data_IF_013622442074
#
_entry.id   IF_013622442074
#
_cell.length_a   1.000
_cell.length_b   1.000
_cell.length_c   1.000
_cell.angle_alpha   90.00
_cell.angle_beta   90.00
_cell.angle_gamma   90.00
#
_symmetry.space_group_name_H-M   'P 1'
#
loop_
_entity.id
_entity.type
_entity.pdbx_description
1 polymer ?
#
# COMPACT_ATOMS: atom_id res chain seq x y z
N UNK A 1 4.17 7.05 -27.24
CA UNK A 1 3.66 7.06 -25.76
C UNK A 1 4.04 5.52 -25.46
N UNK A 2 5.06 5.46 -24.72
CA UNK A 2 5.45 3.60 -23.97
C UNK A 2 4.57 3.66 -22.92
N UNK A 3 3.46 3.57 -22.81
CA UNK A 3 3.21 2.88 -21.85
C UNK A 3 3.34 1.81 -21.14
N UNK A 4 3.81 2.33 -19.68
CA UNK A 4 4.42 1.47 -19.18
C UNK A 4 3.72 0.06 -18.32
N UNK A 5 4.00 -1.28 -18.45
CA UNK A 5 2.95 -2.26 -18.62
C UNK A 5 2.39 -2.04 -16.87
N UNK A 6 1.52 -1.85 -16.17
CA UNK A 6 1.36 -2.29 -14.99
C UNK A 6 1.88 -3.79 -14.56
N UNK A 7 2.98 -3.68 -13.45
CA UNK A 7 2.75 -4.95 -12.83
C UNK A 7 1.52 -5.86 -12.57
N UNK A 8 1.73 -6.93 -12.77
CA UNK A 8 0.14 -7.34 -11.94
C UNK A 8 0.73 -8.76 -11.41
N UNK A 9 0.43 -8.71 -9.85
CA UNK A 9 1.30 -10.63 -9.71
C UNK A 9 -0.13 -11.38 -9.61
N UNK A 10 0.00 -12.40 -10.30
CA UNK A 10 -0.77 -13.61 -10.44
C UNK A 10 -1.37 -13.75 -8.85
N UNK A 11 -2.83 -14.21 -9.05
CA UNK A 11 -3.35 -14.65 -7.54
C UNK A 11 -3.24 -16.22 -7.29
N UNK A 12 -2.86 -16.89 -8.36
CA UNK A 12 -2.04 -18.52 -7.81
C UNK A 12 -0.62 -17.72 -7.10
N UNK A 13 0.11 -16.98 -7.62
CA UNK A 13 0.94 -16.71 -6.45
C UNK A 13 1.38 -16.29 -5.09
N UNK A 14 0.22 -15.55 -5.50
CA UNK A 14 -0.56 -14.66 -3.70
C UNK A 14 -0.80 -16.17 -2.92
N UNK A 15 -1.77 -17.10 -3.53
CA UNK A 15 -2.24 -18.11 -2.52
C UNK A 15 -1.21 -19.07 -2.33
N UNK A 16 -0.68 -19.29 -2.90
CA UNK A 16 0.64 -20.46 -3.24
C UNK A 16 2.17 -19.88 -1.80
N UNK A 17 2.01 -18.93 -2.26
CA UNK A 17 2.76 -17.77 -0.73
C UNK A 17 1.86 -17.86 0.75
N UNK A 18 0.35 -17.95 0.43
CA UNK A 18 0.02 -18.11 1.50
C UNK A 18 -0.09 -18.94 2.47
N UNK A 19 -0.79 -20.03 1.30
CA UNK A 19 0.07 -21.43 1.47
C UNK A 19 1.65 -21.67 2.30
N UNK A 20 2.33 -20.76 2.06
CA UNK A 20 4.21 -21.20 2.97
C UNK A 20 4.10 -21.32 4.15
N UNK A 21 4.50 -21.86 4.57
CA UNK A 21 4.73 -21.85 6.19
C UNK A 21 5.93 -21.41 6.47
N UNK A 22 5.74 -20.53 7.88
CA UNK A 22 7.18 -19.86 8.47
C UNK A 22 6.87 -18.61 7.87
N UNK A 23 5.98 -17.71 7.15
CA UNK A 23 5.70 -16.61 6.78
C UNK A 23 4.85 -15.66 7.63
N UNK A 24 5.14 -14.47 8.26
CA UNK A 24 4.27 -14.02 9.52
C UNK A 24 3.85 -13.20 8.84
N UNK A 25 3.58 -12.86 7.50
CA UNK A 25 2.28 -12.24 6.87
C UNK A 25 2.22 -11.80 5.73
N UNK A 26 1.27 -11.94 4.58
CA UNK A 26 1.74 -11.10 2.99
C UNK A 26 0.20 -10.06 3.47
N UNK A 27 1.15 -8.80 2.47
CA UNK A 27 -0.12 -7.71 2.34
C UNK A 27 -0.16 -7.54 0.62
N UNK A 28 -1.66 -8.28 0.02
CA UNK A 28 -1.86 -8.05 -1.10
C UNK A 28 -2.24 -6.69 -1.96
N UNK A 29 -1.00 -5.75 -1.26
CA UNK A 29 -1.04 -4.55 -2.46
C UNK A 29 -1.54 -3.46 -3.92
N UNK A 30 -3.21 -3.36 -3.86
CA UNK A 30 -2.70 -2.73 -5.08
C UNK A 30 -3.41 -1.08 -4.85
N UNK A 31 -3.01 -0.73 -5.80
CA UNK A 31 -3.01 1.11 -5.84
C UNK A 31 -3.32 1.51 -7.49
N UNK A 32 -4.64 2.34 -7.20
CA UNK A 32 -5.28 3.00 -8.36
C UNK A 32 -5.21 4.75 -8.15
N UNK A 33 -5.34 5.05 -9.64
CA UNK A 33 -5.41 6.41 -9.40
C UNK A 33 -6.54 6.74 -10.00
N UNK A 34 -7.66 7.97 -9.05
CA UNK A 34 -9.11 8.17 -9.49
C UNK A 34 -9.27 9.92 -9.55
N UNK A 35 -10.08 10.04 -10.23
CA UNK A 35 -10.75 11.68 -10.04
C UNK A 35 -11.53 11.45 -8.76
N UNK A 36 -11.28 12.50 -7.74
CA UNK A 36 -11.98 12.97 -6.66
C UNK A 36 -12.15 14.28 -6.51
N UNK A 37 -13.49 14.59 -6.72
CA UNK A 37 -13.68 16.38 -6.56
C UNK A 37 -13.14 17.17 -7.65
N UNK A 38 -12.51 16.82 -8.90
CA UNK A 38 -11.77 17.36 -9.50
C UNK A 38 -10.48 17.32 -9.91
N UNK A 39 -10.18 16.06 -8.60
CA UNK A 39 -8.38 16.11 -8.51
C UNK A 39 -7.92 14.65 -8.63
N UNK A 40 -6.77 14.18 -9.19
CA UNK A 40 -6.36 13.24 -8.99
C UNK A 40 -5.85 12.36 -7.74
N UNK A 41 -6.28 11.37 -7.16
CA UNK A 41 -5.82 11.27 -5.80
C UNK A 41 -5.56 9.52 -6.23
N UNK A 42 -4.68 8.80 -5.28
CA UNK A 42 -4.34 7.19 -5.00
C UNK A 42 -5.61 6.88 -4.09
N UNK A 43 -5.81 5.22 -4.44
CA UNK A 43 -6.18 4.74 -3.53
C UNK A 43 -5.60 3.24 -3.32
N UNK A 44 -5.37 2.81 -2.05
CA UNK A 44 -4.60 1.66 -1.61
C UNK A 44 -5.39 0.75 -1.13
N UNK A 45 -5.36 -0.53 -1.83
CA UNK A 45 -6.16 -1.37 -1.00
C UNK A 45 -5.08 -2.16 -0.04
N UNK A 46 -5.21 -2.49 0.86
CA UNK A 46 -3.66 -3.20 2.14
C UNK A 46 -4.77 -4.20 2.89
N UNK A 47 -4.28 -5.41 3.42
CA UNK A 47 -4.38 -5.84 4.38
C UNK A 47 -4.01 -5.13 5.86
N UNK A 48 -5.15 -5.08 6.33
CA UNK A 48 -4.99 -4.14 7.75
C UNK A 48 -4.39 -4.74 8.94
N UNK A 49 -4.85 -6.02 9.12
CA UNK A 49 -3.93 -6.81 10.19
C UNK A 49 -2.55 -7.00 9.66
N UNK A 50 -2.36 -7.36 8.68
CA UNK A 50 -0.64 -7.75 8.23
C UNK A 50 0.03 -6.23 8.59
N UNK A 51 -0.38 -5.05 8.57
CA UNK A 51 -0.14 -3.82 8.00
C UNK A 51 0.02 -3.35 9.72
N UNK A 52 -1.09 -3.55 10.72
CA UNK A 52 -1.52 -3.37 12.02
C UNK A 52 0.41 -3.99 12.97
N UNK A 53 0.14 -5.21 12.33
CA UNK A 53 1.15 -6.23 13.38
C UNK A 53 2.69 -5.71 12.40
N UNK A 54 2.89 -5.60 11.38
CA UNK A 54 4.62 -5.44 11.40
C UNK A 54 4.77 -4.35 10.52
N UNK A 55 3.89 -2.87 10.04
CA UNK A 55 4.17 -2.10 9.34
C UNK A 55 4.18 -0.83 10.29
N UNK A 56 5.07 0.09 10.03
CA UNK A 56 5.34 1.53 11.19
C UNK A 56 4.56 2.51 10.40
N UNK A 57 3.65 3.58 10.67
CA UNK A 57 2.80 4.39 10.37
C UNK A 57 3.29 5.58 11.05
N UNK A 58 3.14 6.70 10.17
CA UNK A 58 3.51 7.98 10.96
C UNK A 58 2.07 8.48 11.03
N UNK A 59 1.50 8.18 12.40
CA UNK A 59 -0.06 9.23 12.40
C UNK A 59 0.03 10.19 12.97
N UNK A 60 -0.74 11.06 12.34
CA UNK A 60 -1.19 12.63 12.87
C UNK A 60 -1.61 12.55 14.56
N UNK A 61 -1.99 11.44 14.42
CA UNK A 61 -2.49 11.26 16.12
C UNK A 61 -3.20 9.96 15.83
N UNK A 62 -3.27 9.47 17.56
CA UNK A 62 -3.83 8.29 17.74
C UNK A 62 -1.58 7.46 17.60
N UNK A 63 -2.19 5.74 17.52
CA UNK A 63 -1.22 4.87 17.03
C UNK A 63 -2.00 3.41 16.21
N UNK A 64 -0.92 2.20 16.77
CA UNK A 64 -1.55 1.08 16.42
C UNK A 64 -3.30 0.74 15.94
N UNK A 65 -3.72 1.31 17.30
CA UNK A 65 -5.70 1.57 17.72
C UNK A 65 -5.81 1.55 16.13
N UNK A 66 -5.41 2.43 15.26
CA UNK A 66 -6.19 3.30 14.32
C UNK A 66 -7.06 2.58 13.41
N UNK A 67 -5.68 1.45 13.32
CA UNK A 67 -6.52 0.06 12.20
C UNK A 67 -7.20 -0.92 12.16
N UNK A 68 -8.13 -0.75 13.65
CA UNK A 68 -9.17 -1.21 13.81
C UNK A 68 -10.63 -0.31 12.81
N UNK A 69 -10.33 0.90 12.55
CA UNK A 69 -11.34 1.66 11.96
C UNK A 69 -11.40 1.04 10.69
N UNK A 70 -10.47 0.87 9.86
CA UNK A 70 -9.63 0.11 8.71
C UNK A 70 -10.48 -1.10 8.76
N UNK A 71 -9.84 -2.03 9.88
CA UNK A 71 -10.73 -3.29 9.71
C UNK A 71 -12.36 -3.47 9.80
N UNK A 72 -13.11 -2.48 10.37
CA UNK A 72 -14.01 -2.35 10.67
C UNK A 72 -14.94 -1.60 9.43
N UNK A 73 -14.16 -1.48 8.09
CA UNK A 73 -15.00 -0.89 6.98
C UNK A 73 -14.88 0.83 6.80
N UNK A 74 -13.98 1.41 7.59
CA UNK A 74 -13.32 2.72 7.37
C UNK A 74 -12.52 2.92 6.60
N UNK A 75 -11.63 3.93 6.41
CA UNK A 75 -10.59 4.24 6.14
C UNK A 75 -9.49 5.18 6.46
N UNK A 76 -8.56 5.13 6.28
CA UNK A 76 -7.34 6.05 6.69
C UNK A 76 -6.80 6.88 5.47
N UNK A 77 -6.65 8.23 6.03
CA UNK A 77 -6.47 9.67 4.89
C UNK A 77 -5.21 9.90 4.78
N UNK A 78 -3.96 10.20 3.40
CA UNK A 78 -3.09 11.01 3.97
C UNK A 78 -3.03 12.18 4.63
N UNK A 79 -2.42 13.31 4.87
CA UNK A 79 -2.21 14.39 5.54
C UNK A 79 -2.57 15.17 4.49
N UNK A 80 -1.70 14.81 2.87
CA UNK A 80 -1.98 16.08 1.74
C UNK A 80 -3.33 16.01 1.64
N UNK A 81 -4.11 14.77 1.50
CA UNK A 81 -5.41 14.79 0.88
C UNK A 81 -6.00 15.44 2.45
N UNK A 82 -6.23 15.13 3.85
CA UNK A 82 -7.00 15.95 4.56
C UNK A 82 -6.99 17.60 4.77
N UNK A 83 -5.62 18.02 4.05
CA UNK A 83 -5.34 19.46 4.07
C UNK A 83 -6.29 20.06 2.21
N UNK A 84 -6.06 19.16 1.25
CA UNK A 84 -6.90 19.45 0.22
C UNK A 84 -7.93 19.87 0.33
N UNK A 85 -9.14 18.42 1.06
CA UNK A 85 -9.86 18.29 1.39
C UNK A 85 -11.08 19.06 2.48
N UNK A 86 -10.23 19.36 3.53
CA UNK A 86 -10.13 20.06 4.69
C UNK A 86 -11.55 18.61 5.17
N UNK A 87 -10.66 17.54 4.87
CA UNK A 87 -11.63 16.56 5.91
C UNK A 87 -10.64 16.22 7.01
N UNK A 88 -11.47 15.70 8.15
CA UNK A 88 -11.07 15.43 9.51
C UNK A 88 -11.53 14.28 9.37
N UNK A 89 -10.49 13.67 11.20
CA UNK A 89 -11.00 12.11 11.63
C UNK A 89 -12.29 12.30 11.98
N UNK A 90 -13.52 11.33 11.35
CA UNK A 90 -14.75 11.16 12.29
C UNK A 90 -15.23 11.70 10.70
N UNK A 91 -15.10 12.28 9.53
CA UNK A 91 -15.92 12.64 8.51
C UNK A 91 -16.10 11.59 8.25
N UNK A 92 -17.06 11.96 6.78
CA UNK A 92 -17.16 11.01 5.94
C UNK A 92 -16.72 11.32 3.93
N UNK A 93 -16.02 10.18 3.90
CA UNK A 93 -15.56 10.58 2.54
C UNK A 93 -16.28 9.41 1.54
N UNK A 94 -16.80 10.13 0.26
CA UNK A 94 -17.85 9.33 -0.83
C UNK A 94 -16.75 9.09 -1.92
N UNK A 95 -16.81 8.10 -1.96
CA UNK A 95 -16.52 6.99 -3.20
C UNK A 95 -17.50 6.50 -4.72
N UNK A 96 -17.12 6.56 -5.52
CA UNK A 96 -18.22 5.89 -7.06
C UNK A 96 -17.47 3.97 -6.69
N UNK A 97 -18.22 3.59 -6.71
CA UNK A 97 -18.54 2.05 -6.48
C UNK A 97 -19.18 1.36 -7.28
N UNK A 98 -18.75 0.08 -8.09
CA UNK A 98 -19.94 -0.49 -8.80
C UNK A 98 -21.10 -0.60 -8.65
N UNK A 99 -21.81 -0.66 -7.41
CA UNK A 99 -23.04 -0.32 -6.85
C UNK A 99 -23.59 1.35 -6.94
N UNK A 100 -22.53 2.35 -7.17
CA UNK A 100 -23.01 3.38 -6.67
C UNK A 100 -22.17 4.00 -5.37
N UNK A 101 -22.26 5.34 -5.36
CA UNK A 101 -22.10 5.87 -4.57
C UNK A 101 -21.27 5.26 -2.79
N UNK A 102 -20.84 5.22 -1.94
CA UNK A 102 -20.14 4.61 -0.55
C UNK A 102 -19.39 5.94 0.09
N UNK A 103 -20.53 5.69 0.92
CA UNK A 103 -20.07 6.86 2.16
C UNK A 103 -19.42 5.79 3.23
N UNK A 104 -17.51 6.27 3.55
CA UNK A 104 -16.59 5.69 4.02
C UNK A 104 -16.81 6.27 4.96
N UNK A 105 -16.24 6.25 6.52
CA UNK A 105 -15.68 6.97 7.71
C UNK A 105 -14.22 6.89 7.72
N UNK A 106 -14.15 7.95 7.70
CA UNK A 106 -12.21 8.48 8.00
C UNK A 106 -12.15 8.30 9.73
N UNK A 107 -11.32 7.20 9.80
CA UNK A 107 -10.70 6.31 10.97
C UNK A 107 -9.26 7.12 11.76
N UNK A 108 -8.97 7.78 10.64
CA UNK A 108 -7.56 8.48 11.16
C UNK A 108 -6.81 8.98 9.66
N UNK A 109 -5.80 10.14 10.21
CA UNK A 109 -5.09 10.63 9.37
C UNK A 109 -3.36 10.03 9.61
N UNK A 110 -2.42 10.17 8.60
CA UNK A 110 -1.30 9.82 8.55
C UNK A 110 -0.19 10.40 7.22
N UNK A 111 0.43 10.77 8.46
CA UNK A 111 1.84 10.81 7.19
C UNK A 111 2.64 10.48 6.09
N UNK A 112 1.87 10.93 4.70
CA UNK A 112 2.51 10.04 3.69
C UNK A 112 3.21 10.95 2.66
N UNK A 113 4.92 10.77 2.94
CA UNK A 113 6.14 11.33 2.13
C UNK A 113 6.01 11.23 0.52
N UNK A 114 5.52 10.04 -0.16
CA UNK A 114 5.56 9.38 -1.33
C UNK A 114 4.39 9.85 -2.27
N UNK A 115 3.35 10.82 -1.86
CA UNK A 115 2.25 10.73 -2.71
C UNK A 115 1.36 12.55 -2.33
N UNK A 116 2.13 13.32 -2.64
CA UNK A 116 1.34 14.58 -3.06
C UNK A 116 0.14 15.27 -3.54
N UNK A 117 -0.56 13.68 -4.06
CA UNK A 117 -1.71 14.39 -4.36
C UNK A 117 -2.89 14.01 -3.34
N UNK A 118 -2.96 13.20 -2.94
CA UNK A 118 -3.79 12.88 -1.23
C UNK A 118 -4.05 11.18 -1.65
N UNK A 119 -4.01 10.44 -0.34
CA UNK A 119 -4.21 8.88 -0.44
C UNK A 119 -5.23 8.60 0.45
N UNK A 120 -6.10 7.76 -0.04
CA UNK A 120 -6.87 6.46 0.69
C UNK A 120 -6.73 6.01 0.99
N UNK A 121 -6.24 5.03 1.96
CA UNK A 121 -6.37 3.39 2.14
C UNK A 121 -7.44 2.84 2.87
N UNK A 122 -7.43 2.10 2.64
CA UNK A 122 -8.39 0.96 2.97
C UNK A 122 -8.52 -0.63 3.29
N UNK A 123 -8.96 -1.38 4.10
CA UNK A 123 -8.96 -3.08 3.88
C UNK A 123 -8.78 -3.20 2.22
N UNK A 124 -8.45 -4.47 2.39
CA UNK A 124 -8.17 -5.00 0.70
C UNK A 124 -10.09 -5.48 0.88
N UNK A 125 -10.94 -6.07 1.82
CA UNK A 125 -12.43 -6.77 1.94
C UNK A 125 -12.75 -5.67 1.26
N UNK A 126 -12.99 -4.76 2.48
CA UNK A 126 -13.42 -3.19 1.82
C UNK A 126 -13.43 -2.78 0.13
N UNK A 127 -12.27 -2.76 -0.44
CA UNK A 127 -12.06 -1.97 -1.62
C UNK A 127 -12.30 -3.31 -2.71
N UNK A 128 -11.95 -4.30 -2.24
CA UNK A 128 -13.22 -5.31 -3.20
C UNK A 128 -14.60 -5.32 -3.68
N UNK A 129 -15.23 -5.21 -2.57
CA UNK A 129 -16.75 -4.63 -2.28
C UNK A 129 -17.13 -3.75 -3.02
N UNK A 130 -16.55 -2.71 -2.86
CA UNK A 130 -16.56 -1.36 -3.57
C UNK A 130 -16.39 -1.20 -4.97
N UNK A 131 -15.37 -2.09 -5.42
CA UNK A 131 -14.59 -1.69 -6.66
C UNK A 131 -14.72 -3.07 -7.47
N UNK A 132 -14.81 -3.75 -6.97
CA UNK A 132 -14.96 -5.48 -7.87
C UNK A 132 -13.47 -5.82 -8.30
N UNK A 133 -12.12 -5.29 -7.89
CA UNK A 133 -11.13 -5.14 -8.45
C UNK A 133 -10.41 -5.98 -7.34
N UNK A 134 -9.98 -7.20 -8.41
CA UNK A 134 -9.34 -8.36 -7.41
C UNK A 134 -7.54 -8.31 -7.54
N UNK A 135 -7.66 -7.45 -8.10
CA UNK A 135 -5.83 -7.16 -9.03
C UNK A 135 -4.73 -6.79 -8.01
N UNK A 136 -4.06 -7.21 -8.03
CA UNK A 136 -2.51 -7.15 -6.99
C UNK A 136 -1.74 -6.52 -7.65
N UNK A 137 -0.86 -5.13 -7.14
CA UNK A 137 -0.10 -4.49 -8.17
C UNK A 137 1.77 -5.23 -7.24
N UNK A 138 1.10 -5.02 -5.96
CA UNK A 138 2.62 -6.09 -5.54
C UNK A 138 2.23 -6.50 -4.24
N UNK A 139 3.32 -7.70 -3.25
CA UNK A 139 3.19 -8.56 -2.23
C UNK A 139 3.98 -7.80 -1.20
N UNK A 140 3.37 -7.63 -0.21
CA UNK A 140 4.35 -6.86 0.84
C UNK A 140 4.64 -8.20 1.68
N UNK A 141 5.93 -8.71 1.74
CA UNK A 141 5.90 -10.53 2.45
C UNK A 141 7.08 -10.06 3.61
N UNK A 142 6.02 -10.32 4.37
CA UNK A 142 6.66 -10.54 6.45
C UNK A 142 7.05 -11.50 6.72
N UNK A 143 8.60 -11.59 7.28
CA UNK A 143 9.00 -13.13 7.56
C UNK A 143 9.81 -12.24 9.25
N UNK A 144 9.18 -13.21 10.48
CA UNK A 144 9.28 -12.38 11.26
C UNK A 144 10.76 -12.56 11.65
N UNK A 145 11.55 -11.54 12.41
CA UNK A 145 12.82 -11.66 12.91
C UNK A 145 13.66 -12.55 13.48
N UNK A 146 12.61 -13.22 13.96
CA UNK A 146 13.54 -14.63 15.21
C UNK A 146 13.42 -15.81 14.33
N UNK A 147 12.63 -15.73 12.83
CA UNK A 147 12.13 -16.92 12.54
C UNK A 147 13.74 -18.05 11.76
N UNK A 148 14.30 -19.18 12.29
CA UNK A 148 15.30 -19.57 11.73
C UNK A 148 15.75 -19.63 10.51
N UNK A 149 14.73 -20.18 9.59
CA UNK A 149 14.27 -20.48 8.51
C UNK A 149 14.42 -19.16 7.11
N UNK A 150 14.52 -18.14 8.12
CA UNK A 150 14.27 -16.54 7.15
C UNK A 150 15.33 -16.58 5.87
N UNK A 151 16.40 -16.67 5.68
CA UNK A 151 17.37 -16.84 4.62
C UNK A 151 16.36 -18.24 3.36
N UNK A 152 16.35 -19.19 3.95
CA UNK A 152 16.17 -19.88 2.81
C UNK A 152 14.42 -19.76 2.42
N UNK A 153 13.63 -19.28 3.35
CA UNK A 153 12.35 -18.80 2.84
C UNK A 153 12.80 -17.73 1.62
N UNK A 154 13.38 -16.69 2.07
CA UNK A 154 13.54 -15.24 1.05
C UNK A 154 14.07 -16.32 -0.33
N UNK A 155 15.37 -16.44 -0.35
CA UNK A 155 16.19 -17.86 -1.18
C UNK A 155 14.83 -19.08 -2.01
N UNK A 156 13.42 -19.21 -0.68
CA UNK A 156 12.38 -19.95 -2.49
C UNK A 156 11.51 -18.95 -2.46
N UNK A 157 10.96 -17.69 -2.03
CA UNK A 157 10.70 -16.93 -2.22
C UNK A 157 11.05 -16.30 -3.98
N UNK A 158 12.22 -15.76 -3.52
CA UNK A 158 13.16 -15.36 -4.90
C UNK A 158 12.89 -16.32 -5.83
N UNK A 159 13.22 -17.56 -5.81
CA UNK A 159 13.31 -18.72 -6.93
C UNK A 159 11.78 -18.50 -7.79
N UNK A 160 10.31 -18.78 -6.69
CA UNK A 160 9.89 -18.85 -7.51
C UNK A 160 8.92 -17.40 -7.90
N UNK A 161 9.20 -16.73 -7.33
CA UNK A 161 9.36 -14.69 -8.38
C UNK A 161 9.81 -14.62 -8.94
N UNK A 162 10.75 -15.46 -9.40
CA UNK A 162 12.14 -15.18 -10.84
C UNK A 162 11.09 -16.36 -11.75
N UNK A 163 10.80 -17.01 -11.48
CA UNK A 163 10.07 -18.43 -12.56
C UNK A 163 8.29 -17.31 -13.41
N UNK A 164 8.10 -16.09 -12.20
CA UNK A 164 6.78 -15.52 -12.95
C UNK A 164 7.73 -13.93 -13.35
N UNK A 165 8.97 -13.44 -13.35
CA UNK A 165 9.62 -12.92 -13.65
C UNK A 165 8.94 -11.42 -13.20
N UNK A 166 8.87 -11.74 -11.71
CA UNK A 166 8.51 -10.53 -10.73
C UNK A 166 9.73 -10.02 -9.66
N UNK A 167 10.05 -9.43 -9.70
CA UNK A 167 11.24 -8.73 -8.90
C UNK A 167 11.05 -8.36 -7.21
N UNK A 168 11.53 -9.13 -6.75
CA UNK A 168 11.81 -9.13 -5.46
C UNK A 168 13.34 -8.24 -4.71
N UNK A 169 12.77 -7.58 -3.86
CA UNK A 169 12.99 -6.20 -3.50
C UNK A 169 12.97 -6.17 -1.95
N UNK A 170 14.23 -6.57 -1.05
CA UNK A 170 14.31 -6.58 0.15
C UNK A 170 14.13 -4.76 1.09
N UNK A 171 13.69 -4.72 2.49
CA UNK A 171 13.51 -3.70 2.78
C UNK A 171 14.79 -2.36 2.90
N UNK A 172 15.68 -3.32 2.83
CA UNK A 172 17.02 -2.55 2.84
C UNK A 172 17.82 -2.41 1.00
N UNK A 173 17.09 -3.08 -0.14
CA UNK A 173 17.13 -2.37 -1.38
C UNK A 173 16.09 -1.63 -1.76
N UNK A 174 14.94 -1.58 -0.97
CA UNK A 174 14.26 -0.55 -1.69
C UNK A 174 14.74 0.64 -1.00
N UNK A 175 14.84 0.56 0.52
CA UNK A 175 15.62 2.29 1.16
C UNK A 175 16.55 2.54 0.32
N UNK A 176 17.52 1.65 0.01
CA UNK A 176 18.57 2.53 -1.07
C UNK A 176 18.24 3.17 -1.99
N UNK A 177 17.09 2.08 -3.08
CA UNK A 177 16.81 2.77 -4.11
C UNK A 177 15.87 4.41 -4.25
N UNK A 178 14.87 4.51 -3.04
CA UNK A 178 14.71 5.71 -2.24
C UNK A 178 15.59 6.77 -2.28
N UNK A 179 16.53 6.56 -1.54
CA UNK A 179 17.88 7.14 -1.72
C UNK A 179 18.10 7.98 -2.56
N UNK A 180 18.56 7.07 -2.99
CA UNK A 180 19.38 7.08 -5.00
C UNK A 180 18.46 8.07 -5.54
N UNK A 181 17.24 7.57 -5.37
CA UNK A 181 16.36 8.76 -6.30
C UNK A 181 16.18 10.27 -5.71
N UNK A 182 16.01 10.22 -4.60
CA UNK A 182 16.70 11.77 -3.70
C UNK A 182 17.85 12.64 -3.99
N UNK A 183 18.55 11.16 -3.82
CA UNK A 183 20.47 12.15 -4.29
C UNK A 183 20.50 12.58 -5.61
N UNK A 184 20.09 11.52 -6.86
CA UNK A 184 19.53 11.98 -8.24
C UNK A 184 19.11 13.56 -8.57
N UNK A 185 17.78 13.69 -7.79
CA UNK A 185 16.85 14.74 -7.77
C UNK A 185 18.04 16.42 -7.46
N UNK A 186 18.32 16.23 -6.16
CA UNK A 186 19.23 16.81 -5.70
C UNK A 186 20.61 17.30 -6.52
N UNK A 187 20.93 16.10 -7.07
CA UNK A 187 21.70 16.56 -7.85
C UNK A 187 21.94 17.17 -9.46
N UNK A 188 20.48 17.37 -9.96
CA UNK A 188 20.25 17.83 -11.01
C UNK A 188 20.04 19.34 -10.67
N UNK A 189 19.61 19.82 -9.23
CA UNK A 189 19.36 21.08 -9.06
C UNK A 189 20.67 21.95 -8.54
N UNK A 190 21.98 21.30 -8.05
CA UNK A 190 23.09 21.67 -8.05
C UNK A 190 23.88 21.73 -8.91
N UNK A 191 23.85 21.20 -10.63
CA UNK A 191 24.29 21.25 -11.41
C UNK A 191 23.72 22.66 -12.42
N UNK A 192 22.81 23.31 -11.76
CA UNK A 192 22.09 24.55 -12.46
C UNK A 192 22.65 25.68 -11.47
N UNK A 193 23.55 25.96 -10.68
CA UNK A 193 24.26 27.37 -10.88
C UNK A 193 25.36 27.72 -10.99
#
# INVERSE_FOLDING_TARGET
ISTIAEIQVPEEFYEELKAMPGLGGIDPYRNVQVMYNGFQISISSIDASVLQRYARFGWLKGGNENWEAVKNGGVIISESFARRFKTKEGDRVTLDGIEGPVALSVGAIFYDYTTEHGLIMMDRSTYIKIFGDTTINSLGIFIDPGNPQRAELLGEIRRKAQERNLPVLTSKQLERNILALFDSTFAVTRSMR
#
